data_IF_913470671898
#
_entry.id   IF_913470671898
#
_cell.length_a   1.000
_cell.length_b   1.000
_cell.length_c   1.000
_cell.angle_alpha   90.00
_cell.angle_beta   90.00
_cell.angle_gamma   90.00
#
_symmetry.space_group_name_H-M   'P 1'
#
loop_
_entity.id
_entity.type
_entity.pdbx_description
1 polymer ?
#
# COMPACT_ATOMS: atom_id res chain seq x y z
N UNK A 1 4.85 19.76 -46.40
CA UNK A 1 3.46 19.60 -45.41
C UNK A 1 3.62 20.79 -44.41
N UNK A 2 2.61 21.64 -44.75
CA UNK A 2 2.30 22.76 -43.77
C UNK A 2 1.43 22.22 -42.31
N UNK A 3 2.49 22.18 -41.31
CA UNK A 3 1.99 21.73 -39.97
C UNK A 3 0.78 22.64 -39.62
N UNK A 4 -0.70 21.92 -39.74
CA UNK A 4 -1.69 22.60 -39.42
C UNK A 4 -1.93 22.64 -37.69
N UNK A 5 -1.26 24.10 -37.37
CA UNK A 5 -0.82 24.28 -35.89
C UNK A 5 -2.57 25.20 -35.32
N UNK A 6 -3.17 24.08 -34.36
CA UNK A 6 -4.29 24.20 -33.44
C UNK A 6 -4.13 25.65 -33.26
N UNK A 7 -5.47 26.82 -33.30
CA UNK A 7 -5.49 27.83 -33.17
C UNK A 7 -5.48 27.77 -31.22
N UNK A 8 -5.19 29.03 -30.63
CA UNK A 8 -5.21 28.72 -29.09
C UNK A 8 -6.51 28.69 -29.24
N UNK A 9 -7.47 29.51 -29.59
CA UNK A 9 -8.92 29.22 -29.37
C UNK A 9 -9.35 27.51 -28.76
N UNK A 10 -9.19 26.90 -30.47
CA UNK A 10 -9.25 26.28 -30.52
C UNK A 10 -8.96 24.91 -29.12
N UNK A 11 -7.33 24.95 -28.82
CA UNK A 11 -6.92 24.64 -27.48
C UNK A 11 -7.68 25.01 -26.24
N UNK A 12 -8.38 25.65 -26.31
CA UNK A 12 -8.88 26.46 -24.96
C UNK A 12 -10.59 25.59 -24.76
N UNK A 13 -10.63 25.47 -26.27
CA UNK A 13 -12.55 24.66 -26.36
C UNK A 13 -11.95 22.88 -25.96
N UNK A 14 -10.84 22.50 -26.20
CA UNK A 14 -10.50 21.27 -25.92
C UNK A 14 -9.55 20.94 -24.78
N UNK A 15 -9.40 22.09 -23.93
CA UNK A 15 -9.21 21.99 -22.80
C UNK A 15 -10.36 21.90 -21.59
N UNK A 16 -11.23 22.83 -22.03
CA UNK A 16 -12.30 22.81 -21.18
C UNK A 16 -13.72 21.65 -21.27
N UNK A 17 -13.55 20.92 -22.09
CA UNK A 17 -13.75 19.77 -22.48
C UNK A 17 -13.44 18.20 -21.85
N UNK A 18 -11.99 18.71 -21.93
CA UNK A 18 -11.06 17.54 -21.52
C UNK A 18 -10.80 17.39 -20.03
N UNK A 19 -11.58 18.92 -19.08
CA UNK A 19 -11.15 18.87 -18.18
C UNK A 19 -12.50 17.96 -17.03
N UNK A 20 -11.60 17.43 -16.12
CA UNK A 20 -12.27 16.59 -14.82
C UNK A 20 -12.04 17.37 -13.79
N UNK A 21 -13.69 17.44 -12.96
CA UNK A 21 -13.98 18.03 -11.78
C UNK A 21 -13.82 17.38 -10.64
N UNK A 22 -13.26 15.52 -10.85
CA UNK A 22 -13.24 14.70 -9.46
C UNK A 22 -11.95 14.52 -10.11
N UNK A 23 -10.90 14.24 -8.83
CA UNK A 23 -9.99 13.73 -8.74
C UNK A 23 -10.42 12.00 -8.78
N UNK A 24 -9.59 10.91 -9.29
CA UNK A 24 -9.81 9.92 -8.52
C UNK A 24 -9.27 9.52 -7.03
N UNK A 25 -10.41 8.79 -6.41
CA UNK A 25 -9.77 8.55 -4.91
C UNK A 25 -8.86 7.60 -4.82
N UNK A 26 -8.03 8.22 -4.06
CA UNK A 26 -6.70 7.46 -3.97
C UNK A 26 -5.85 7.84 -2.41
N UNK A 27 -5.21 6.94 -2.21
CA UNK A 27 -4.53 7.36 -0.55
C UNK A 27 -4.36 8.66 -0.55
N UNK A 28 -4.14 9.17 1.02
CA UNK A 28 -3.31 10.21 1.14
C UNK A 28 -2.08 10.23 0.86
N UNK A 29 -1.21 11.44 1.26
CA UNK A 29 0.20 11.27 0.75
C UNK A 29 0.81 10.39 2.58
N UNK A 30 0.08 10.85 3.47
CA UNK A 30 0.56 10.52 4.58
C UNK A 30 0.26 8.83 4.92
N UNK A 31 -0.82 8.68 4.25
CA UNK A 31 -0.93 7.08 4.45
C UNK A 31 0.01 6.22 3.30
N UNK A 32 0.23 6.93 2.69
CA UNK A 32 1.49 6.11 1.55
C UNK A 32 3.06 5.84 2.20
N UNK A 33 3.36 7.49 2.81
CA UNK A 33 4.65 7.34 3.76
C UNK A 33 4.22 6.42 4.93
N UNK A 34 3.56 6.17 5.69
CA UNK A 34 3.47 5.33 6.38
C UNK A 34 3.85 3.83 6.15
N UNK A 35 3.02 3.75 4.81
CA UNK A 35 3.67 2.23 4.27
C UNK A 35 4.56 2.07 3.85
N UNK A 36 5.52 2.87 3.89
CA UNK A 36 6.82 3.20 3.34
C UNK A 36 7.64 2.66 4.42
N UNK A 37 7.32 3.46 5.76
CA UNK A 37 7.97 3.03 6.55
C UNK A 37 7.60 1.90 7.33
N UNK A 38 6.37 1.29 7.30
CA UNK A 38 5.99 0.04 7.72
C UNK A 38 7.13 -1.26 6.82
N UNK A 39 7.20 -0.81 5.55
CA UNK A 39 7.60 -1.64 4.83
C UNK A 39 9.74 -1.43 4.87
N UNK A 40 9.51 -0.27 5.24
CA UNK A 40 11.14 -0.40 6.03
C UNK A 40 11.48 -1.14 7.09
N UNK A 41 10.22 -1.23 7.93
CA UNK A 41 10.78 -1.50 9.07
C UNK A 41 11.80 -1.07 10.78
N UNK A 42 12.04 0.26 9.91
CA UNK A 42 12.65 1.07 10.72
C UNK A 42 11.90 1.90 12.27
N UNK A 43 10.93 2.18 12.03
CA UNK A 43 10.09 3.00 12.78
C UNK A 43 9.22 1.79 13.74
N UNK A 44 8.73 2.19 15.02
CA UNK A 44 7.38 1.68 15.23
C UNK A 44 6.27 2.28 14.51
N UNK A 45 5.43 1.07 14.58
CA UNK A 45 4.00 1.00 14.02
C UNK A 45 3.11 2.27 14.37
N UNK A 46 2.12 2.68 13.47
CA UNK A 46 1.50 4.18 14.02
C UNK A 46 1.05 3.61 15.11
N UNK A 47 0.34 3.08 15.94
CA UNK A 47 -0.27 2.78 17.34
C UNK A 47 0.79 2.89 18.75
N UNK A 48 2.24 2.64 18.03
CA UNK A 48 3.60 2.86 19.42
C UNK A 48 3.87 3.52 18.90
N UNK A 49 3.72 4.59 19.16
CA UNK A 49 4.84 5.73 19.16
C UNK A 49 5.90 6.37 17.37
N UNK A 50 5.30 5.67 16.95
CA UNK A 50 5.69 5.71 15.36
C UNK A 50 6.23 7.72 14.94
N UNK A 51 5.39 8.77 15.50
CA UNK A 51 6.30 9.94 15.56
C UNK A 51 7.81 10.00 16.58
N UNK A 52 7.56 9.60 17.79
CA UNK A 52 8.38 9.63 18.81
C UNK A 52 10.28 8.82 17.84
N UNK A 53 9.29 8.14 17.20
CA UNK A 53 10.66 6.59 16.38
C UNK A 53 11.24 7.50 15.95
N UNK A 54 10.45 8.12 14.78
CA UNK A 54 10.68 8.62 13.52
C UNK A 54 11.73 9.89 13.82
N UNK A 55 11.19 10.90 14.91
CA UNK A 55 12.05 11.99 15.25
C UNK A 55 13.36 11.47 16.14
N UNK A 56 13.80 10.18 16.56
CA UNK A 56 14.92 9.36 17.14
C UNK A 56 15.73 9.31 15.67
N UNK A 57 15.23 9.29 14.86
CA UNK A 57 16.02 8.75 13.56
C UNK A 57 17.02 9.99 13.05
N UNK A 58 15.82 11.25 12.94
CA UNK A 58 16.52 12.56 12.47
C UNK A 58 16.25 13.43 13.81
N UNK A 59 16.93 14.08 14.74
CA UNK A 59 16.68 14.47 15.70
C UNK A 59 16.21 16.22 15.57
N UNK A 60 16.77 16.30 13.96
CA UNK A 60 16.69 18.12 13.86
C UNK A 60 14.82 17.87 13.11
N UNK A 61 14.23 17.18 13.26
CA UNK A 61 12.63 17.48 12.80
C UNK A 61 12.12 17.31 14.04
N UNK A 62 10.81 18.67 14.05
CA UNK A 62 10.31 18.44 15.36
C UNK A 62 9.19 17.22 15.05
N UNK A 63 8.70 16.98 16.26
CA UNK A 63 7.38 16.42 16.49
C UNK A 63 5.82 17.16 15.74
N UNK A 64 6.06 17.82 15.76
CA UNK A 64 5.01 19.44 14.85
C UNK A 64 4.86 19.02 13.57
N UNK A 65 5.85 18.97 12.89
CA UNK A 65 6.02 18.67 11.66
C UNK A 65 5.84 17.37 11.47
N UNK A 66 6.69 16.38 11.84
CA UNK A 66 6.16 14.77 11.62
C UNK A 66 5.02 14.09 11.61
N UNK A 67 3.93 14.86 12.84
CA UNK A 67 2.86 14.74 12.93
C UNK A 67 1.96 14.78 11.63
N UNK A 68 2.19 16.69 11.08
CA UNK A 68 1.90 16.57 9.89
C UNK A 68 1.70 15.64 9.00
N UNK A 69 3.15 15.84 8.64
CA UNK A 69 3.32 14.77 7.56
C UNK A 69 2.70 13.37 7.22
N UNK A 70 3.01 12.51 8.63
CA UNK A 70 2.11 11.42 8.93
C UNK A 70 0.86 11.27 9.32
N UNK A 71 -0.12 11.94 9.41
CA UNK A 71 -1.36 12.06 9.83
C UNK A 71 -2.37 13.38 9.19
N UNK A 72 -1.45 14.01 8.52
CA UNK A 72 -2.90 15.34 8.15
C UNK A 72 -2.11 15.95 6.76
N UNK A 73 -1.71 14.64 5.68
CA UNK A 73 -1.77 14.93 4.28
C UNK A 73 -0.31 15.79 3.92
N UNK A 74 0.25 16.66 4.82
CA UNK A 74 1.26 17.66 4.35
C UNK A 74 2.48 17.53 4.15
N UNK A 75 3.05 17.47 3.21
CA UNK A 75 4.50 17.50 2.67
C UNK A 75 5.29 18.44 3.26
N UNK A 76 6.37 17.33 3.16
CA UNK A 76 7.67 17.85 4.27
C UNK A 76 8.64 18.32 3.01
N UNK A 77 9.27 18.84 3.79
CA UNK A 77 10.43 19.92 2.34
C UNK A 77 10.89 19.17 1.42
N UNK A 78 11.19 19.63 0.39
CA UNK A 78 11.20 18.38 -0.64
C UNK A 78 12.83 17.83 -0.70
N UNK A 79 13.92 18.37 0.41
CA UNK A 79 15.19 18.33 0.98
C UNK A 79 14.96 16.61 1.43
N UNK A 80 14.21 17.42 2.49
CA UNK A 80 13.51 16.19 3.68
C UNK A 80 13.01 15.14 3.40
N UNK A 81 12.13 15.08 2.25
CA UNK A 81 11.28 13.99 1.85
C UNK A 81 12.22 13.23 1.03
N UNK A 82 13.35 13.83 -0.06
CA UNK A 82 14.45 13.02 -1.08
C UNK A 82 15.14 12.00 -0.09
N UNK A 83 15.65 12.96 1.28
CA UNK A 83 16.61 12.20 1.92
C UNK A 83 15.73 10.98 2.99
N UNK A 84 14.91 11.11 2.94
CA UNK A 84 13.59 10.16 3.87
C UNK A 84 13.80 9.15 2.75
N UNK A 85 13.36 9.01 1.66
CA UNK A 85 12.93 8.35 0.69
C UNK A 85 13.94 7.75 0.38
N UNK A 86 15.34 8.52 0.39
CA UNK A 86 16.84 7.34 0.12
C UNK A 86 16.71 6.63 1.10
N UNK A 87 16.79 7.16 2.41
CA UNK A 87 17.25 6.46 3.77
C UNK A 87 16.31 5.27 3.88
N UNK A 88 15.00 5.52 3.66
CA UNK A 88 13.79 3.95 3.57
C UNK A 88 14.24 3.28 2.58
N UNK A 89 14.45 3.61 1.51
CA UNK A 89 14.57 2.38 -0.03
C UNK A 89 15.40 1.79 0.02
N UNK A 90 16.75 2.39 0.93
CA UNK A 90 17.57 1.36 0.95
C UNK A 90 17.64 0.13 2.43
N UNK A 91 16.73 0.37 2.68
CA UNK A 91 16.25 -0.74 4.04
C UNK A 91 15.66 -1.84 3.17
N UNK A 92 14.78 -1.42 1.73
CA UNK A 92 13.96 -2.39 0.98
C UNK A 92 14.78 -3.56 0.20
N UNK A 93 16.06 -3.12 0.61
CA UNK A 93 16.99 -3.99 -0.48
C UNK A 93 17.40 -3.99 -1.96
N UNK A 94 17.77 -4.30 -2.76
CA UNK A 94 18.45 -4.33 -4.23
C UNK A 94 17.03 -3.89 -4.94
N UNK A 95 17.14 -3.46 -6.46
CA UNK A 95 16.41 -3.34 -7.17
C UNK A 95 15.48 -2.12 -6.80
N UNK A 96 15.43 -1.15 -5.79
CA UNK A 96 14.37 0.18 -6.01
C UNK A 96 14.94 1.41 -6.51
N UNK A 97 13.90 1.96 -6.40
CA UNK A 97 14.02 3.24 -7.84
C UNK A 97 13.40 4.22 -6.54
N UNK A 98 14.12 5.31 -5.83
CA UNK A 98 14.10 6.37 -5.21
C UNK A 98 13.06 7.17 -5.71
N UNK A 99 13.40 8.07 -7.01
CA UNK A 99 12.50 8.41 -7.66
C UNK A 99 11.33 7.89 -8.12
N UNK A 100 11.02 6.74 -8.51
CA UNK A 100 9.76 6.09 -8.12
C UNK A 100 8.96 5.72 -7.18
N UNK A 101 9.73 6.12 -5.91
CA UNK A 101 9.22 5.87 -4.64
C UNK A 101 8.72 7.45 -3.88
N UNK A 102 9.57 8.75 -4.73
CA UNK A 102 9.16 9.51 -3.81
C UNK A 102 8.24 10.05 -4.92
N UNK A 103 7.86 9.90 -6.50
CA UNK A 103 6.74 9.93 -7.16
C UNK A 103 5.78 9.50 -6.97
N UNK A 104 6.05 8.40 -6.13
CA UNK A 104 4.39 7.57 -5.87
C UNK A 104 3.76 7.89 -4.47
N UNK A 105 4.83 8.58 -3.34
CA UNK A 105 4.66 9.24 -2.38
C UNK A 105 3.87 10.88 -2.57
N UNK A 106 4.21 11.44 -3.61
CA UNK A 106 3.48 12.60 -4.27
C UNK A 106 2.08 12.31 -4.80
N UNK A 107 2.21 11.71 -6.05
CA UNK A 107 1.47 11.61 -7.19
C UNK A 107 -0.05 9.93 -6.80
N UNK A 108 0.40 9.60 -6.32
CA UNK A 108 -0.11 8.28 -5.87
C UNK A 108 -0.16 7.16 -7.34
N UNK A 109 -1.19 6.44 -6.80
CA UNK A 109 -1.49 5.47 -7.69
C UNK A 109 -1.76 5.67 -9.14
N UNK A 110 -3.00 6.99 -9.37
CA UNK A 110 -3.48 7.19 -10.29
C UNK A 110 -2.62 8.00 -11.26
N UNK A 111 -1.03 8.21 -10.63
CA UNK A 111 -0.25 8.69 -11.86
C UNK A 111 1.10 7.77 -11.91
N UNK A 112 1.46 7.33 -10.82
CA UNK A 112 2.29 6.25 -10.40
C UNK A 112 2.06 5.19 -10.20
N UNK A 113 2.31 4.01 -11.06
CA UNK A 113 1.99 2.41 -10.47
C UNK A 113 2.89 1.96 -9.44
N UNK A 114 2.01 2.05 -8.53
CA UNK A 114 2.89 1.18 -7.10
C UNK A 114 4.05 0.50 -6.96
N UNK A 115 4.78 1.27 -6.15
CA UNK A 115 6.30 0.81 -6.55
C UNK A 115 6.71 -0.64 -5.52
N UNK A 116 5.68 -0.88 -4.63
CA UNK A 116 5.56 -2.05 -4.32
C UNK A 116 5.98 -3.12 -4.65
N UNK A 117 6.60 -3.66 -5.13
CA UNK A 117 6.80 -4.86 -5.73
C UNK A 117 6.41 -6.21 -5.04
N UNK A 118 5.67 -7.17 -5.52
CA UNK A 118 5.23 -8.54 -4.51
C UNK A 118 6.47 -9.09 -4.06
N UNK A 119 7.76 -8.81 -4.29
CA UNK A 119 8.95 -9.43 -3.68
C UNK A 119 9.24 -8.19 -2.62
N UNK A 120 8.69 -7.14 -2.13
CA UNK A 120 8.72 -6.53 -1.24
C UNK A 120 7.98 -7.11 -0.09
N UNK A 121 6.73 -7.59 -0.12
CA UNK A 121 6.41 -8.61 0.91
C UNK A 121 7.22 -9.96 0.63
N UNK A 122 8.67 -9.60 1.45
CA UNK A 122 9.71 -10.48 1.48
C UNK A 122 9.61 -11.61 2.88
N UNK A 123 8.24 -11.35 3.17
CA UNK A 123 7.34 -12.31 4.47
C UNK A 123 6.76 -13.31 3.25
N UNK A 124 7.12 -13.73 2.31
CA UNK A 124 5.97 -14.83 1.97
C UNK A 124 6.20 -15.99 2.26
N UNK A 125 7.00 -16.49 2.90
CA UNK A 125 6.95 -17.76 4.03
C UNK A 125 5.87 -17.56 5.24
N UNK A 126 6.12 -16.70 5.86
CA UNK A 126 5.28 -16.58 7.06
C UNK A 126 3.68 -16.47 6.83
N UNK A 127 3.72 -15.16 6.04
CA UNK A 127 2.61 -14.92 5.38
C UNK A 127 1.42 -15.98 5.01
N UNK A 128 2.40 -17.02 3.92
CA UNK A 128 1.72 -18.38 3.37
C UNK A 128 1.96 -19.51 4.24
N UNK A 129 2.45 -19.42 5.67
CA UNK A 129 2.20 -20.20 6.59
C UNK A 129 1.05 -20.04 6.72
N UNK A 130 0.68 -18.78 7.27
CA UNK A 130 -0.48 -17.98 7.93
C UNK A 130 -1.81 -18.60 7.56
N UNK A 131 -1.42 -18.11 5.77
CA UNK A 131 -2.70 -18.37 4.72
C UNK A 131 -2.99 -20.00 4.92
N UNK A 132 -2.16 -20.86 4.78
CA UNK A 132 -2.18 -22.75 4.85
C UNK A 132 -3.05 -22.92 6.52
N UNK A 133 -2.62 -22.18 7.41
CA UNK A 133 -3.16 -22.37 9.06
C UNK A 133 -5.28 -21.75 8.47
N UNK A 134 -4.72 -20.39 8.15
CA UNK A 134 -6.20 -20.14 7.98
C UNK A 134 -6.96 -20.83 6.84
N UNK A 135 -6.42 -21.47 5.50
CA UNK A 135 -6.98 -22.29 4.94
C UNK A 135 -7.43 -23.60 5.44
N UNK A 136 -6.86 -24.31 6.15
CA UNK A 136 -6.58 -25.43 6.94
C UNK A 136 -8.12 -25.71 7.69
N UNK A 137 -7.70 -23.99 8.48
CA UNK A 137 -8.77 -24.10 9.68
C UNK A 137 -10.74 -24.32 8.72
N UNK A 138 -10.54 -23.17 7.81
CA UNK A 138 -12.00 -23.01 7.55
C UNK A 138 -12.53 -24.36 6.40
N UNK A 139 -11.20 -24.94 5.69
CA UNK A 139 -11.85 -26.39 5.12
C UNK A 139 -12.41 -27.30 6.13
N UNK A 140 -11.51 -27.37 7.29
CA UNK A 140 -11.70 -28.19 8.15
C UNK A 140 -13.33 -27.77 8.73
N UNK A 141 -13.37 -26.42 9.38
CA UNK A 141 -14.64 -26.05 9.99
C UNK A 141 -15.64 -25.97 9.39
N UNK A 142 -15.72 -25.79 8.18
CA UNK A 142 -16.98 -25.79 6.82
C UNK A 142 -16.56 -27.06 6.34
N UNK A 143 -16.10 -27.88 6.39
CA UNK A 143 -15.89 -29.31 5.56
C UNK A 143 -16.04 -29.21 4.22
N UNK A 144 -15.28 -28.26 3.53
CA UNK A 144 -14.71 -27.96 2.18
C UNK A 144 -13.98 -28.88 1.62
N UNK A 145 -14.35 -30.10 0.84
CA UNK A 145 -13.30 -30.92 0.26
C UNK A 145 -12.28 -30.11 -0.73
N UNK A 146 -11.03 -30.54 -1.04
CA UNK A 146 -9.86 -30.18 -2.01
C UNK A 146 -10.59 -29.66 -3.67
N UNK A 147 -11.49 -30.67 -4.29
CA UNK A 147 -11.77 -31.01 -4.89
C UNK A 147 -13.18 -30.16 -5.11
N UNK A 148 -13.70 -29.29 -4.25
CA UNK A 148 -14.13 -27.65 -4.31
C UNK A 148 -14.14 -26.52 -5.03
N UNK A 149 -12.59 -26.24 -4.97
CA UNK A 149 -11.80 -24.99 -5.19
C UNK A 149 -10.82 -25.64 -6.44
N UNK A 150 -10.59 -24.62 -6.89
CA UNK A 150 -8.98 -23.88 -7.40
C UNK A 150 -7.74 -23.25 -6.14
N UNK A 151 -7.19 -24.36 -5.53
CA UNK A 151 -6.24 -24.03 -4.64
C UNK A 151 -5.38 -23.03 -4.78
N UNK A 152 -4.66 -22.40 -5.64
CA UNK A 152 -3.97 -21.28 -6.20
C UNK A 152 -4.87 -20.24 -6.67
N UNK A 153 -6.03 -20.10 -6.55
CA UNK A 153 -7.09 -19.03 -6.81
C UNK A 153 -7.55 -18.64 -5.42
N UNK A 154 -8.25 -19.85 -4.51
CA UNK A 154 -8.94 -19.73 -3.55
C UNK A 154 -7.41 -19.39 -2.37
N UNK A 155 -6.20 -19.39 -2.52
CA UNK A 155 -4.79 -19.11 -1.86
C UNK A 155 -4.51 -17.63 -2.26
N UNK A 156 -5.14 -16.75 -3.52
CA UNK A 156 -4.80 -15.80 -4.21
C UNK A 156 -6.02 -14.33 -3.44
N UNK A 157 -7.02 -15.12 -3.15
CA UNK A 157 -8.34 -14.59 -2.38
C UNK A 157 -7.66 -14.52 -1.06
N UNK A 158 -7.07 -15.54 -0.30
CA UNK A 158 -7.34 -15.93 1.12
C UNK A 158 -6.37 -14.45 1.29
N UNK A 159 -4.62 -14.20 0.87
CA UNK A 159 -3.71 -13.63 0.70
C UNK A 159 -4.53 -11.47 0.56
N UNK A 160 -5.40 -11.97 -0.26
CA UNK A 160 -6.09 -10.42 -0.81
C UNK A 160 -6.83 -10.11 0.51
N UNK A 161 -7.29 -10.82 1.53
CA UNK A 161 -8.33 -10.84 2.38
C UNK A 161 -7.41 -10.30 3.64
N UNK A 162 -6.36 -11.07 3.50
CA UNK A 162 -5.29 -11.05 4.98
C UNK A 162 -4.58 -9.47 4.88
N UNK A 163 -4.83 -9.22 3.25
CA UNK A 163 -4.19 -7.55 3.36
C UNK A 163 -5.51 -6.59 3.84
N UNK A 164 -6.32 -6.87 3.67
CA UNK A 164 -7.55 -5.68 3.40
C UNK A 164 -7.82 -5.98 5.18
N UNK A 165 -7.71 -7.21 5.83
CA UNK A 165 -8.25 -6.96 7.22
C UNK A 165 -7.05 -6.66 8.17
N UNK A 166 -5.96 -6.47 7.40
CA UNK A 166 -4.70 -6.44 8.11
C UNK A 166 -4.21 -7.15 8.92
N UNK A 167 -4.33 -8.72 8.60
CA UNK A 167 -4.14 -9.93 9.15
C UNK A 167 -2.48 -10.24 8.98
N UNK A 168 -1.31 -9.96 9.65
CA UNK A 168 -0.39 -10.23 9.72
C UNK A 168 0.50 -11.32 10.50
N UNK A 169 -0.13 -11.87 11.35
CA UNK A 169 0.31 -12.42 12.17
C UNK A 169 -1.33 -13.65 12.93
N UNK A 170 -0.73 -15.10 13.45
CA UNK A 170 -2.58 -16.06 13.56
C UNK A 170 -2.98 -14.95 14.18
N UNK A 171 -2.62 -14.59 15.32
CA UNK A 171 -3.35 -13.74 16.68
C UNK A 171 -4.34 -13.15 16.13
N UNK A 172 -4.01 -12.37 14.88
CA UNK A 172 -4.94 -10.98 14.49
C UNK A 172 -6.15 -11.60 13.79
N UNK A 173 -6.33 -13.35 13.05
CA UNK A 173 -7.49 -13.54 12.44
C UNK A 173 -8.52 -14.35 13.45
N UNK A 174 -9.10 -13.10 14.05
CA UNK A 174 -10.54 -13.54 15.17
C UNK A 174 -11.66 -14.40 14.61
N UNK A 175 -12.61 -15.41 15.11
CA UNK A 175 -13.41 -16.08 14.69
C UNK A 175 -13.98 -15.02 14.09
N UNK A 176 -14.31 -13.98 13.88
CA UNK A 176 -15.29 -12.91 13.27
C UNK A 176 -14.59 -12.81 11.41
N UNK A 177 -13.80 -13.11 11.62
CA UNK A 177 -13.49 -13.44 10.03
C UNK A 177 -13.70 -14.64 9.14
N UNK A 178 -14.10 -16.10 10.16
CA UNK A 178 -14.22 -16.86 9.37
C UNK A 178 -15.08 -16.63 8.06
N UNK A 179 -16.36 -16.57 8.70
CA UNK A 179 -17.22 -16.44 7.65
C UNK A 179 -16.83 -15.97 6.11
N UNK A 180 -16.72 -14.19 6.56
CA UNK A 180 -15.99 -12.93 5.50
C UNK A 180 -15.13 -14.58 4.40
N UNK A 181 -14.15 -14.68 5.04
CA UNK A 181 -13.06 -15.39 4.58
C UNK A 181 -13.62 -16.77 3.93
N UNK A 182 -14.55 -17.22 4.21
CA UNK A 182 -15.37 -18.59 3.94
C UNK A 182 -15.85 -18.29 2.77
N UNK A 183 -16.52 -17.23 2.84
CA UNK A 183 -17.87 -16.80 1.54
C UNK A 183 -17.09 -16.20 -0.12
N UNK A 184 -15.51 -15.69 0.30
CA UNK A 184 -14.71 -15.36 -0.44
C UNK A 184 -13.76 -15.56 -1.11
N UNK A 185 -13.17 -16.92 -0.61
CA UNK A 185 -12.34 -17.62 -0.67
C UNK A 185 -12.91 -19.18 -1.75
N UNK A 186 -14.10 -19.50 -0.77
CA UNK A 186 -15.00 -20.30 -1.65
C UNK A 186 -16.60 -20.08 -1.59
N UNK A 187 -16.29 -18.77 -3.10
CA UNK A 187 -17.80 -18.29 -3.49
C UNK A 187 -18.51 -19.83 -4.10
N UNK A 188 -19.92 -19.79 -3.57
CA UNK A 188 -20.87 -20.57 -4.63
C UNK A 188 -20.79 -20.18 -5.90
N UNK A 189 -20.71 -20.75 -7.04
CA UNK A 189 -20.86 -20.77 -8.22
C UNK A 189 -22.48 -20.73 -8.16
#
# INVERSE_FOLDING_TARGET
MAEHRKSLDDCAREYAEMSQDKLPSSLGFSARLNMLWDLAGVAPSQFEGRVLGVMAINTQWRETEIRKWLQKDVLPPRSDLRNMVIFLVAQLGEGQSVERWEAFLIYGAPVVSSPVNHAMYREDQARREIASLIFAKLADEYGIPPSAYDADKAFQRCLGLMHKFNIYEMQDFQPGHLEPFKNYMFPSE
#
